data_IF_767312113780
#
_entry.id   IF_767312113780
#
_cell.length_a   1.000
_cell.length_b   1.000
_cell.length_c   1.000
_cell.angle_alpha   90.00
_cell.angle_beta   90.00
_cell.angle_gamma   90.00
#
_symmetry.space_group_name_H-M   'P 1'
#
loop_
_entity.id
_entity.type
_entity.pdbx_description
1 polymer ?
#
# COMPACT_ATOMS: atom_id res chain seq x y z
N UNK A 1 16.58 -24.88 -9.80
CA UNK A 1 16.06 -24.80 -10.80
C UNK A 1 15.43 -23.10 -9.74
N UNK A 2 15.07 -21.76 -10.60
CA UNK A 2 14.68 -20.54 -10.18
C UNK A 2 13.49 -20.77 -10.56
N UNK A 3 12.63 -20.19 -9.32
CA UNK A 3 10.99 -20.13 -9.29
C UNK A 3 11.42 -18.57 -9.01
N UNK A 4 11.15 -17.47 -9.98
CA UNK A 4 10.20 -16.52 -9.62
C UNK A 4 11.26 -15.50 -8.58
N UNK A 5 10.59 -13.80 -9.42
CA UNK A 5 11.31 -12.84 -8.81
C UNK A 5 10.16 -12.53 -7.32
N UNK A 6 9.60 -13.37 -7.09
CA UNK A 6 8.56 -13.70 -5.60
C UNK A 6 9.68 -14.40 -4.71
N UNK A 7 10.78 -14.76 -4.22
CA UNK A 7 11.27 -16.17 -3.58
C UNK A 7 12.56 -16.03 -3.21
N UNK A 8 13.11 -14.50 -3.30
CA UNK A 8 14.43 -14.31 -3.07
C UNK A 8 15.09 -14.16 -1.56
N UNK A 9 14.11 -14.09 -0.71
CA UNK A 9 13.98 -13.61 0.84
C UNK A 9 14.09 -14.43 1.58
N UNK A 10 14.59 -15.02 2.68
CA UNK A 10 14.25 -16.30 3.75
C UNK A 10 13.40 -15.89 4.44
N UNK A 11 12.34 -17.08 4.65
CA UNK A 11 11.13 -17.20 4.96
C UNK A 11 11.16 -18.49 6.34
N UNK A 12 10.87 -17.93 7.41
CA UNK A 12 10.70 -18.16 8.50
C UNK A 12 9.23 -19.75 8.42
N UNK A 13 8.61 -19.93 7.40
CA UNK A 13 7.47 -20.35 7.47
C UNK A 13 6.48 -19.96 8.20
N UNK A 14 6.21 -19.37 9.09
CA UNK A 14 4.54 -18.76 9.71
C UNK A 14 4.63 -17.38 9.28
N UNK A 15 3.25 -17.77 9.52
CA UNK A 15 2.23 -16.84 9.26
C UNK A 15 2.30 -15.57 10.31
N UNK A 16 2.86 -14.44 10.44
CA UNK A 16 2.42 -13.48 11.64
C UNK A 16 2.05 -12.68 11.35
N UNK A 17 1.42 -11.99 12.30
CA UNK A 17 0.57 -10.40 12.25
C UNK A 17 1.61 -9.43 12.20
N UNK A 18 1.82 -8.41 11.65
CA UNK A 18 2.46 -7.02 12.54
C UNK A 18 2.37 -6.60 13.60
N UNK A 19 2.66 -6.71 14.82
CA UNK A 19 1.93 -5.89 15.83
C UNK A 19 1.64 -4.33 15.91
N UNK A 20 0.53 -4.08 16.37
CA UNK A 20 -0.01 -2.60 15.46
C UNK A 20 1.41 -1.59 16.59
N UNK A 21 2.89 -1.93 17.76
CA UNK A 21 3.75 -1.34 17.95
C UNK A 21 4.36 -1.28 16.59
N UNK A 22 4.60 -2.10 16.09
CA UNK A 22 5.40 -2.13 14.99
C UNK A 22 4.96 -1.64 13.66
N UNK A 23 3.51 -1.61 13.44
CA UNK A 23 2.98 -1.61 12.37
C UNK A 23 2.67 -0.03 12.40
N UNK A 24 3.96 0.96 11.91
CA UNK A 24 3.35 2.15 12.53
C UNK A 24 3.32 3.02 10.91
N UNK A 25 2.54 3.65 11.02
CA UNK A 25 2.27 4.48 9.89
C UNK A 25 3.92 5.45 9.10
N UNK A 26 4.68 5.70 10.43
CA UNK A 26 5.39 6.86 10.16
C UNK A 26 6.75 6.02 10.90
N UNK A 27 7.95 6.29 10.53
CA UNK A 27 9.37 6.04 11.34
C UNK A 27 9.87 7.30 11.73
N UNK A 28 9.96 7.65 12.86
CA UNK A 28 11.06 8.38 13.49
C UNK A 28 12.47 7.69 13.51
N UNK A 29 13.27 8.65 12.69
CA UNK A 29 14.81 8.44 12.37
C UNK A 29 15.57 9.01 13.84
N UNK A 30 15.46 8.30 14.96
CA UNK A 30 16.33 8.70 15.84
C UNK A 30 17.55 9.28 15.93
N UNK A 31 18.33 8.76 14.93
CA UNK A 31 19.54 9.12 14.37
C UNK A 31 19.73 10.46 14.30
N UNK A 32 18.78 10.45 12.48
CA UNK A 32 18.61 11.97 11.87
C UNK A 32 17.64 12.92 12.87
N UNK A 33 17.08 12.77 13.72
CA UNK A 33 16.18 13.49 14.17
C UNK A 33 14.85 13.86 13.28
N UNK A 34 14.74 12.79 12.35
CA UNK A 34 13.66 13.48 11.25
C UNK A 34 13.03 12.59 11.47
N UNK A 35 11.37 13.15 10.68
CA UNK A 35 10.58 12.09 10.75
C UNK A 35 10.27 12.33 9.19
N UNK A 36 10.61 10.81 8.77
CA UNK A 36 10.17 10.47 7.41
C UNK A 36 8.95 10.01 6.70
N UNK A 37 8.92 10.23 5.54
CA UNK A 37 7.72 10.42 5.07
C UNK A 37 7.03 8.66 5.66
N UNK A 38 5.69 8.65 5.79
CA UNK A 38 4.69 7.35 5.94
C UNK A 38 5.82 6.55 5.01
N UNK A 39 5.81 5.06 5.44
CA UNK A 39 6.62 3.87 4.53
C UNK A 39 5.51 3.32 3.73
N UNK A 40 3.76 3.46 4.57
CA UNK A 40 2.87 3.40 4.03
C UNK A 40 2.55 4.19 2.61
N UNK A 41 3.16 5.24 2.42
CA UNK A 41 2.69 5.94 1.54
C UNK A 41 3.48 5.41 0.09
N UNK A 42 4.65 4.11 0.36
CA UNK A 42 5.40 3.41 -0.82
C UNK A 42 4.23 2.66 -1.68
N UNK A 43 3.47 2.02 -0.54
CA UNK A 43 2.47 0.97 -1.25
C UNK A 43 1.08 2.01 -1.71
N UNK A 44 0.70 3.36 -0.61
CA UNK A 44 -0.12 3.88 -1.61
C UNK A 44 -0.07 4.23 -3.18
N UNK A 45 1.19 4.96 -3.03
CA UNK A 45 1.50 5.37 -4.54
C UNK A 45 2.26 4.44 -5.57
N UNK A 46 2.35 3.16 -5.44
CA UNK A 46 2.81 2.02 -6.07
C UNK A 46 1.56 1.53 -6.68
N UNK A 47 0.53 1.24 -5.82
CA UNK A 47 -0.85 0.89 -6.53
C UNK A 47 -1.60 2.39 -6.77
N UNK A 48 -1.23 3.29 -6.80
CA UNK A 48 -2.10 4.51 -6.90
C UNK A 48 -1.70 4.59 -8.57
N UNK A 49 -0.04 4.79 -9.01
CA UNK A 49 0.49 4.52 -10.51
C UNK A 49 0.05 3.25 -11.23
N UNK A 50 0.08 2.37 -10.86
CA UNK A 50 -0.12 0.82 -11.62
C UNK A 50 -1.71 1.16 -11.79
N UNK A 51 -2.65 1.63 -11.20
CA UNK A 51 -4.24 1.52 -11.19
C UNK A 51 -4.17 2.50 -12.53
N UNK A 52 -3.58 3.45 -12.90
CA UNK A 52 -3.90 4.37 -13.70
C UNK A 52 -3.01 4.04 -15.06
N UNK A 53 -2.37 3.79 -14.75
CA UNK A 53 -1.23 3.08 -15.96
C UNK A 53 -2.04 1.85 -16.84
N UNK A 54 -2.48 1.27 -15.85
CA UNK A 54 -3.23 -0.45 -16.63
C UNK A 54 -4.62 0.02 -16.92
N UNK A 55 -5.78 0.69 -15.85
CA UNK A 55 -7.07 1.43 -16.01
C UNK A 55 -7.22 1.21 -17.39
N UNK A 56 -6.67 2.31 -17.92
CA UNK A 56 -7.09 2.62 -19.64
C UNK A 56 -6.81 1.03 -20.73
N UNK A 57 -6.18 0.40 -19.99
CA UNK A 57 -5.58 -0.86 -21.23
C UNK A 57 -6.73 -1.74 -20.72
N UNK A 58 -7.08 -2.48 -19.67
CA UNK A 58 -7.72 -3.40 -19.00
C UNK A 58 -9.30 -3.09 -18.58
N UNK A 59 -9.23 -1.93 -18.56
CA UNK A 59 -10.67 -1.28 -18.04
C UNK A 59 -10.82 -1.34 -16.23
N UNK A 60 -11.32 -0.73 -15.74
CA UNK A 60 -11.83 -0.63 -14.24
C UNK A 60 -11.91 -2.36 -13.50
N UNK A 61 -12.74 -2.68 -13.81
CA UNK A 61 -13.50 -3.77 -13.07
C UNK A 61 -11.97 -4.69 -13.00
N UNK A 62 -11.28 -5.28 -14.31
CA UNK A 62 -9.81 -5.70 -14.05
C UNK A 62 -8.94 -5.27 -13.64
N UNK A 63 -8.74 -3.66 -13.49
CA UNK A 63 -7.75 -3.68 -12.77
C UNK A 63 -7.93 -3.65 -11.13
N UNK A 64 -9.21 -3.56 -10.91
CA UNK A 64 -9.53 -3.58 -9.60
C UNK A 64 -9.46 -4.75 -8.66
N UNK A 65 -9.58 -5.83 -10.00
CA UNK A 65 -9.48 -7.39 -9.36
C UNK A 65 -8.31 -7.73 -9.40
N UNK A 66 -6.97 -7.26 -10.11
CA UNK A 66 -6.38 -7.95 -10.39
C UNK A 66 -5.00 -7.44 -9.33
N UNK A 67 -5.33 -6.17 -9.17
CA UNK A 67 -4.66 -5.53 -8.17
C UNK A 67 -4.73 -5.76 -6.81
N UNK A 68 -6.01 -5.81 -6.35
CA UNK A 68 -6.68 -6.54 -5.00
C UNK A 68 -6.17 -7.71 -4.92
N UNK A 69 -5.78 -7.97 -5.80
CA UNK A 69 -5.29 -9.41 -5.61
C UNK A 69 -3.31 -9.64 -5.58
N UNK A 70 -2.91 -8.52 -6.28
CA UNK A 70 -1.64 -8.67 -6.38
C UNK A 70 -1.06 -8.18 -4.84
N UNK A 71 -2.29 -7.03 -4.54
CA UNK A 71 -1.80 -6.21 -2.97
C UNK A 71 -2.07 -7.18 -1.75
N UNK A 72 -2.48 -8.08 -1.89
CA UNK A 72 -3.20 -9.52 -0.66
C UNK A 72 -1.87 -10.70 -0.78
N UNK A 73 -1.56 -10.75 -1.86
CA UNK A 73 -0.69 -11.29 -2.35
C UNK A 73 0.85 -11.46 -1.61
N UNK A 74 0.75 -9.83 -1.79
CA UNK A 74 2.19 -9.21 -1.54
C UNK A 74 1.86 -9.23 0.17
N UNK A 75 1.12 -8.92 1.05
CA UNK A 75 1.13 -8.49 1.94
C UNK A 75 0.91 -10.03 2.75
N UNK A 76 0.38 -11.62 2.31
CA UNK A 76 0.97 -12.61 2.36
C UNK A 76 2.45 -13.08 2.41
N UNK A 77 2.90 -12.32 1.49
CA UNK A 77 4.69 -13.42 1.02
C UNK A 77 5.17 -12.81 2.63
N UNK A 78 4.73 -11.33 2.54
CA UNK A 78 5.36 -10.68 3.82
C UNK A 78 4.98 -11.18 5.27
N UNK A 79 4.10 -11.29 5.36
CA UNK A 79 3.74 -12.02 6.59
C UNK A 79 4.51 -13.77 6.89
N UNK A 80 5.33 -14.02 6.00
CA UNK A 80 6.24 -15.44 6.12
C UNK A 80 7.71 -14.82 6.77
N UNK A 81 7.87 -13.10 6.24
CA UNK A 81 8.94 -12.69 6.05
C UNK A 81 9.41 -11.86 7.30
N UNK A 82 8.31 -10.68 7.41
CA UNK A 82 8.50 -9.73 8.40
C UNK A 82 6.94 -9.60 8.85
N UNK A 83 6.04 -9.87 9.04
CA UNK A 83 4.55 -9.88 9.28
C UNK A 83 3.51 -8.79 8.09
N UNK A 84 2.12 -9.61 8.55
CA UNK A 84 1.13 -9.35 7.71
C UNK A 84 0.95 -7.67 8.23
N UNK A 85 1.06 -6.40 7.53
CA UNK A 85 0.94 -5.11 8.00
C UNK A 85 -0.99 -4.97 7.42
N UNK A 86 -1.96 -5.17 8.33
CA UNK A 86 -3.38 -4.38 7.90
C UNK A 86 -3.28 -3.15 7.09
N UNK A 87 -2.19 -1.85 7.63
CA UNK A 87 -2.27 -0.94 7.05
C UNK A 87 -1.56 -0.75 5.83
N UNK A 88 -1.01 -1.45 5.52
CA UNK A 88 -0.08 -1.94 3.98
C UNK A 88 -1.45 -2.18 2.99
N UNK A 89 -2.23 -3.26 3.85
CA UNK A 89 -3.14 -3.31 3.21
C UNK A 89 -4.25 -2.09 2.19
N UNK A 90 -4.60 -2.20 3.85
CA UNK A 90 -5.43 -0.52 3.60
C UNK A 90 -5.34 0.50 3.08
N UNK A 91 -4.02 0.90 2.84
CA UNK A 91 -3.76 2.15 2.38
C UNK A 91 -3.18 2.02 0.99
N UNK A 92 -2.78 0.50 0.39
CA UNK A 92 -2.94 0.05 -1.12
C UNK A 92 -4.15 -0.21 -1.30
N UNK A 93 -5.18 -0.76 -0.99
CA UNK A 93 -6.68 -0.26 -1.40
C UNK A 93 -7.09 0.84 -1.89
N UNK A 94 -6.84 1.95 -0.50
CA UNK A 94 -6.74 3.27 -0.93
C UNK A 94 -6.27 4.12 -1.85
N UNK A 95 -4.74 3.22 -2.29
CA UNK A 95 -4.25 3.57 -3.57
C UNK A 95 -4.53 3.52 -4.68
N UNK A 96 -5.58 1.47 -5.10
CA UNK A 96 -5.77 1.53 -5.77
C UNK A 96 -7.02 2.07 -6.31
N UNK A 97 -8.08 2.26 -4.94
CA UNK A 97 -8.97 2.56 -5.94
C UNK A 97 -9.01 4.55 -5.97
N UNK A 98 -8.05 5.41 -5.72
CA UNK A 98 -7.51 6.93 -6.01
C UNK A 98 -6.94 6.28 -7.20
N UNK A 99 -6.07 5.67 -7.56
CA UNK A 99 -5.63 5.89 -9.13
C UNK A 99 -7.19 5.28 -10.45
N UNK A 100 -7.51 4.05 -9.51
CA UNK A 100 -8.24 3.78 -10.54
C UNK A 100 -9.92 4.98 -10.70
N UNK A 101 -9.85 5.43 -9.74
CA UNK A 101 -11.45 6.40 -9.95
C UNK A 101 -10.42 7.94 -10.36
N UNK A 102 -9.67 7.92 -10.44
CA UNK A 102 -8.69 9.46 -10.90
C UNK A 102 -8.52 10.31 -9.68
N UNK A 103 -8.97 9.87 -8.18
CA UNK A 103 -9.36 10.51 -7.40
C UNK A 103 -7.63 11.19 -6.35
N UNK A 104 -7.63 12.75 -5.90
CA UNK A 104 -6.81 12.98 -4.96
C UNK A 104 -6.99 12.28 -3.62
N UNK A 105 -5.55 11.94 -3.26
CA UNK A 105 -5.35 12.26 -1.79
C UNK A 105 -4.47 13.12 -1.55
N UNK A 106 -4.81 14.14 0.02
CA UNK A 106 -3.85 14.67 1.04
C UNK A 106 -3.53 13.65 2.18
N UNK A 107 -2.34 13.74 2.19
CA UNK A 107 -1.42 13.24 3.86
C UNK A 107 -1.34 14.66 4.57
N UNK A 108 -1.70 14.41 5.86
CA UNK A 108 -1.32 15.40 6.59
C UNK A 108 -0.70 14.56 7.91
N UNK A 109 0.67 14.51 8.49
CA UNK A 109 0.90 13.68 9.47
C UNK A 109 1.62 14.61 10.11
N UNK A 110 1.90 14.17 11.60
CA UNK A 110 2.43 14.67 12.80
C UNK A 110 3.13 13.59 13.65
N UNK A 111 4.00 13.88 14.69
CA UNK A 111 4.10 13.25 16.16
C UNK A 111 3.07 12.22 16.84
N UNK A 112 1.79 12.83 16.41
CA UNK A 112 0.63 11.64 16.99
C UNK A 112 -0.38 11.10 16.10
N UNK A 113 -0.55 11.91 15.07
CA UNK A 113 -1.38 11.84 14.60
C UNK A 113 -1.26 11.74 12.51
N UNK A 114 -2.29 10.90 12.04
CA UNK A 114 -2.12 11.11 10.74
C UNK A 114 -3.76 11.80 10.31
N UNK A 115 -3.84 12.08 9.27
CA UNK A 115 -5.09 13.19 8.48
C UNK A 115 -4.70 12.63 6.99
N UNK A 116 -6.11 11.87 6.17
CA UNK A 116 -6.28 11.51 5.00
C UNK A 116 -7.18 12.29 4.57
N UNK A 117 -7.12 13.11 4.04
CA UNK A 117 -8.18 13.69 3.15
C UNK A 117 -8.52 13.34 1.84
N UNK A 118 -9.75 12.78 1.34
CA UNK A 118 -10.23 11.99 0.28
C UNK A 118 -10.43 12.85 -1.17
N UNK A 119 -10.02 13.69 -2.04
CA UNK A 119 -10.98 14.46 -2.36
C UNK A 119 -11.35 13.29 -3.64
N UNK A 120 -12.91 13.18 -3.70
CA UNK A 120 -13.69 13.18 -4.77
C UNK A 120 -13.94 13.84 -5.53
N UNK A 121 -13.89 14.06 -6.70
CA UNK A 121 -14.17 14.82 -8.32
C UNK A 121 -15.91 14.03 -8.67
N UNK A 122 -17.01 14.52 -8.71
CA UNK A 122 -18.06 13.81 -8.66
C UNK A 122 -18.59 13.53 -10.49
N UNK A 123 -17.54 14.60 -10.81
CA UNK A 123 -17.84 15.29 -12.45
C UNK A 123 -17.31 14.38 -13.00
N UNK A 124 -16.39 13.22 -12.73
CA UNK A 124 -15.68 12.36 -13.55
C UNK A 124 -15.83 11.34 -13.42
N UNK A 125 -16.94 10.74 -12.50
CA UNK A 125 -17.58 9.30 -12.53
C UNK A 125 -18.64 9.09 -13.54
N UNK A 126 -18.94 9.77 -14.66
CA UNK A 126 -19.63 10.03 -16.02
C UNK A 126 -18.69 9.03 -17.01
#
# INVERSE_FOLDING_TARGET
MTAGIFFSYPRDGHFKFLPAKYDKWYFVDYVNWVMKNPDKWQHYYGNYATAVLIRDKIGLIPTLSLMTVLNVAKEVEDAYREGFSMKDLEIGTIGLLAGAFHQKLACYYDTEKILVIYYFDIDKLH
#
